data_IF_840096550796
#
_entry.id   IF_840096550796
#
_cell.length_a   1.000
_cell.length_b   1.000
_cell.length_c   1.000
_cell.angle_alpha   90.00
_cell.angle_beta   90.00
_cell.angle_gamma   90.00
#
_symmetry.space_group_name_H-M   'P 1'
#
loop_
_entity.id
_entity.type
_entity.pdbx_description
1 polymer ?
#
# COMPACT_ATOMS: atom_id res chain seq x y z
N UNK A 1 10.71 -4.07 -5.53
CA UNK A 1 10.62 -5.12 -6.60
C UNK A 1 12.23 -5.48 -6.65
N UNK A 2 13.13 -4.85 -7.54
CA UNK A 2 14.69 -5.20 -7.84
C UNK A 2 15.60 -5.38 -6.37
N UNK A 3 15.64 -5.02 -5.24
CA UNK A 3 16.34 -5.11 -4.23
C UNK A 3 15.58 -6.13 -3.68
N UNK A 4 14.29 -7.03 -3.47
CA UNK A 4 13.60 -8.01 -2.66
C UNK A 4 13.81 -9.35 -3.76
N UNK A 5 13.92 -9.26 -5.03
CA UNK A 5 14.54 -10.31 -5.92
C UNK A 5 16.07 -10.68 -5.55
N UNK A 6 16.94 -9.64 -5.72
CA UNK A 6 18.45 -9.75 -5.89
C UNK A 6 18.57 -10.14 -3.86
N UNK A 7 17.58 -9.77 -3.05
CA UNK A 7 17.96 -10.40 -1.79
C UNK A 7 17.77 -11.74 -1.61
N UNK A 8 16.85 -12.18 -2.51
CA UNK A 8 15.97 -13.57 -2.19
C UNK A 8 16.85 -14.37 -3.20
N UNK A 9 17.22 -14.08 -4.28
CA UNK A 9 18.62 -14.63 -5.09
C UNK A 9 19.98 -14.48 -3.91
N UNK A 10 20.50 -13.98 -3.70
CA UNK A 10 21.41 -13.76 -2.87
C UNK A 10 21.41 -15.00 -1.14
N UNK A 11 20.04 -15.00 -0.81
CA UNK A 11 19.78 -15.86 0.25
C UNK A 11 19.93 -17.44 -0.78
N UNK A 12 19.51 -17.95 -1.57
CA UNK A 12 19.19 -19.03 -2.47
C UNK A 12 17.59 -19.33 -1.86
N UNK A 13 16.89 -18.35 -1.55
CA UNK A 13 15.68 -18.56 -1.59
C UNK A 13 14.96 -18.94 -3.06
N UNK A 14 14.13 -19.44 -3.05
CA UNK A 14 13.21 -19.93 -4.55
C UNK A 14 12.15 -19.56 -4.59
N UNK A 15 11.04 -18.93 -3.37
CA UNK A 15 9.89 -18.33 -3.16
C UNK A 15 9.67 -18.04 -2.47
N UNK A 16 9.09 -16.43 -2.45
CA UNK A 16 8.57 -15.69 -1.38
C UNK A 16 7.23 -15.25 -1.61
N UNK A 17 6.55 -15.74 -0.74
CA UNK A 17 4.62 -15.59 -0.96
C UNK A 17 4.28 -14.35 0.32
N UNK A 18 3.77 -13.74 0.06
CA UNK A 18 2.76 -12.47 1.51
C UNK A 18 2.23 -13.49 2.73
N UNK A 19 3.01 -13.28 3.79
CA UNK A 19 2.35 -14.16 4.80
C UNK A 19 0.66 -13.32 4.72
N UNK A 20 -0.34 -14.12 5.32
CA UNK A 20 -1.62 -13.65 5.51
C UNK A 20 -2.03 -12.49 6.82
N UNK A 21 -1.06 -13.12 8.00
CA UNK A 21 -1.13 -11.55 8.58
C UNK A 21 -0.22 -10.44 8.29
N UNK A 22 0.81 -10.91 7.73
CA UNK A 22 1.28 -9.05 6.91
C UNK A 22 0.23 -8.50 5.90
N UNK A 23 -0.43 -9.44 5.06
CA UNK A 23 -1.37 -8.68 4.05
C UNK A 23 -2.71 -8.02 5.17
N UNK A 24 -3.40 -8.77 6.24
CA UNK A 24 -4.63 -8.36 7.56
C UNK A 24 -3.64 -6.95 7.50
N UNK A 25 -2.53 -7.31 8.59
CA UNK A 25 -1.98 -6.31 9.14
C UNK A 25 -1.67 -5.15 8.42
N UNK A 26 -1.54 -4.72 7.14
CA UNK A 26 -0.92 -3.69 5.73
C UNK A 26 -2.65 -3.16 5.55
N UNK A 27 -3.65 -4.00 5.33
CA UNK A 27 -5.05 -3.85 5.59
C UNK A 27 -5.49 -2.95 6.56
N UNK A 28 -5.18 -3.46 7.96
CA UNK A 28 -5.68 -2.81 8.76
C UNK A 28 -5.32 -1.05 9.18
N UNK A 29 -3.69 -0.97 9.08
CA UNK A 29 -2.96 0.20 9.19
C UNK A 29 -3.85 0.88 8.12
N UNK A 30 -4.11 0.34 6.94
CA UNK A 30 -4.49 1.51 5.88
C UNK A 30 -6.14 1.90 6.23
N UNK A 31 -6.73 0.99 6.77
CA UNK A 31 -8.17 1.50 7.20
C UNK A 31 -7.97 2.37 8.25
N UNK A 32 -7.56 2.15 9.36
CA UNK A 32 -7.47 2.16 10.59
C UNK A 32 -6.69 3.87 10.84
N UNK A 33 -6.00 4.45 9.64
CA UNK A 33 -5.18 5.83 8.92
C UNK A 33 -6.22 6.77 8.78
N UNK A 34 -6.61 7.21 10.13
CA UNK A 34 -7.48 8.79 10.14
C UNK A 34 -7.25 9.45 8.95
N UNK A 35 -7.53 9.46 7.60
CA UNK A 35 -6.58 9.84 6.45
C UNK A 35 -6.50 10.85 6.63
N UNK A 36 -5.30 11.72 6.44
CA UNK A 36 -5.08 12.76 5.99
C UNK A 36 -5.83 13.42 4.81
N UNK A 37 -6.93 14.35 4.95
CA UNK A 37 -8.00 14.87 4.11
C UNK A 37 -7.74 14.86 2.81
N UNK A 38 -6.53 14.31 2.44
CA UNK A 38 -6.47 13.50 0.57
C UNK A 38 -7.53 12.54 0.36
N UNK A 39 -8.23 12.49 -0.36
CA UNK A 39 -9.39 12.01 -0.79
C UNK A 39 -8.82 11.78 -2.43
N UNK A 40 -8.00 10.63 -3.14
CA UNK A 40 -7.98 10.88 -3.88
C UNK A 40 -9.21 10.78 -5.03
N UNK A 41 -9.29 11.72 -6.16
CA UNK A 41 -10.02 12.23 -6.83
C UNK A 41 -10.85 13.55 -6.39
N UNK A 42 -10.56 13.86 -5.07
CA UNK A 42 -11.17 15.33 -4.37
C UNK A 42 -13.11 14.48 -4.43
N UNK A 43 -13.41 15.83 -4.11
CA UNK A 43 -14.85 15.90 -3.49
C UNK A 43 -15.84 15.61 -5.14
N UNK A 44 -16.60 14.66 -4.95
CA UNK A 44 -17.64 14.61 -6.01
C UNK A 44 -18.66 15.97 -6.39
N UNK A 45 -18.64 16.45 -5.79
CA UNK A 45 -19.45 18.24 -5.57
C UNK A 45 -18.46 19.01 -6.01
N UNK A 46 -16.99 19.28 -5.95
CA UNK A 46 -15.89 19.90 -6.38
C UNK A 46 -14.82 19.76 -7.59
N UNK A 47 -14.93 18.79 -7.95
CA UNK A 47 -13.93 18.39 -9.11
C UNK A 47 -14.93 17.85 -10.33
N UNK A 48 -13.77 17.93 -11.20
CA UNK A 48 -14.42 17.91 -12.51
C UNK A 48 -14.59 16.20 -12.55
N UNK A 49 -15.59 15.38 -12.94
CA UNK A 49 -16.01 13.87 -13.04
C UNK A 49 -14.43 12.93 -13.42
N UNK A 50 -14.47 11.93 -13.23
CA UNK A 50 -13.18 10.91 -13.99
C UNK A 50 -12.77 9.95 -12.84
N UNK A 51 -11.99 8.54 -13.43
CA UNK A 51 -11.83 7.27 -12.43
C UNK A 51 -11.47 7.80 -10.91
N UNK A 52 -10.51 8.57 -10.68
CA UNK A 52 -10.68 8.57 -9.10
C UNK A 52 -11.54 8.82 -8.82
N UNK A 53 -12.08 10.32 -9.13
CA UNK A 53 -13.76 10.40 -8.39
C UNK A 53 -15.04 9.24 -8.56
N UNK A 54 -14.50 8.25 -9.44
CA UNK A 54 -15.82 7.68 -9.47
C UNK A 54 -16.77 8.14 -10.65
N UNK A 55 -16.55 8.87 -11.66
CA UNK A 55 -17.31 9.92 -12.45
C UNK A 55 -18.16 10.27 -11.71
N UNK A 56 -17.63 11.04 -10.51
CA UNK A 56 -18.38 12.38 -9.90
C UNK A 56 -19.30 11.78 -9.51
N UNK A 57 -19.83 10.35 -8.33
CA UNK A 57 -20.95 10.01 -7.76
C UNK A 57 -20.71 10.32 -6.69
N UNK A 58 -22.16 11.15 -5.88
CA UNK A 58 -22.13 10.64 -4.35
C UNK A 58 -22.13 9.86 -3.82
N UNK A 59 -21.86 9.03 -4.46
CA UNK A 59 -21.71 7.32 -3.48
C UNK A 59 -20.36 6.70 -3.98
N UNK A 60 -19.43 6.52 -3.41
CA UNK A 60 -18.05 6.00 -3.63
C UNK A 60 -18.50 4.14 -3.98
N UNK A 61 -18.54 3.78 -5.14
CA UNK A 61 -18.97 2.07 -4.93
C UNK A 61 -17.26 1.16 -4.81
N UNK A 62 -16.44 2.04 -4.65
CA UNK A 62 -14.52 1.69 -4.38
C UNK A 62 -14.39 2.75 -2.82
N UNK A 63 -13.59 1.49 -2.42
CA UNK A 63 -13.06 2.59 -0.99
C UNK A 63 -11.66 3.22 -1.26
N UNK A 64 -11.61 4.08 -1.43
CA UNK A 64 -10.34 5.06 -1.99
C UNK A 64 -9.52 4.88 -1.00
N UNK A 65 -9.41 4.27 0.32
CA UNK A 65 -8.21 4.37 1.14
C UNK A 65 -7.86 2.92 1.01
N UNK A 66 -8.13 1.67 0.08
CA UNK A 66 -8.04 0.71 -0.87
C UNK A 66 -6.98 1.22 -1.43
N UNK A 67 -6.85 2.20 -2.07
CA UNK A 67 -6.54 2.56 -3.34
C UNK A 67 -5.05 3.37 -3.43
N UNK A 68 -4.53 3.74 -2.67
CA UNK A 68 -3.41 4.14 -2.51
C UNK A 68 -2.82 4.35 -1.02
N UNK A 69 -1.36 4.45 -0.39
CA UNK A 69 -0.95 4.76 0.76
C UNK A 69 -1.10 6.05 1.02
N UNK A 70 -2.01 6.19 2.12
CA UNK A 70 -2.82 7.12 2.63
C UNK A 70 -1.92 8.55 3.20
N UNK A 71 -0.98 7.93 4.19
CA UNK A 71 0.05 8.69 4.58
C UNK A 71 1.28 9.22 3.92
N UNK A 72 0.96 9.22 2.16
CA UNK A 72 1.87 9.77 0.86
C UNK A 72 3.36 9.09 1.25
N UNK A 73 4.22 9.63 -0.23
CA UNK A 73 4.77 9.02 -1.01
C UNK A 73 6.41 9.10 0.19
N UNK A 74 6.29 10.25 0.65
CA UNK A 74 7.57 10.35 1.46
C UNK A 74 7.37 9.24 2.81
N UNK A 75 6.31 9.17 3.62
CA UNK A 75 6.26 8.39 4.84
C UNK A 75 6.44 6.74 3.94
N UNK A 76 6.05 6.27 2.51
CA UNK A 76 5.96 5.03 1.90
C UNK A 76 7.25 4.87 2.09
N UNK A 77 7.99 6.06 1.41
CA UNK A 77 8.94 5.95 1.05
C UNK A 77 10.45 5.32 2.15
N UNK A 78 9.91 5.36 3.52
CA UNK A 78 10.64 5.57 4.53
C UNK A 78 10.23 4.23 4.82
N UNK A 79 9.12 3.83 5.16
CA UNK A 79 8.71 2.36 5.77
C UNK A 79 9.44 1.60 5.01
N UNK A 80 9.47 1.51 3.51
CA UNK A 80 10.03 0.61 2.25
C UNK A 80 11.49 0.63 2.94
N UNK A 81 12.71 1.53 3.05
CA UNK A 81 13.64 1.73 3.36
C UNK A 81 13.84 0.88 4.80
N UNK A 82 13.37 1.46 5.80
CA UNK A 82 13.10 0.38 6.59
C UNK A 82 13.09 -0.86 6.79
N UNK A 83 11.95 -1.21 5.55
CA UNK A 83 11.84 -2.75 5.91
C UNK A 83 13.45 -3.65 5.10
N UNK A 84 13.69 -2.96 3.87
CA UNK A 84 15.43 -3.18 3.66
C UNK A 84 16.49 -3.05 4.66
N UNK A 85 16.30 -2.57 5.29
CA UNK A 85 18.05 -2.08 6.06
C UNK A 85 17.48 -2.75 7.06
N UNK A 86 16.18 -3.19 7.85
CA UNK A 86 16.28 -4.34 9.25
C UNK A 86 16.53 -6.11 8.28
N UNK A 87 15.76 -6.23 6.89
CA UNK A 87 16.43 -7.30 5.75
C UNK A 87 16.09 -8.81 6.67
N UNK A 88 15.26 -8.71 7.57
CA UNK A 88 14.28 -9.85 7.93
C UNK A 88 13.82 -10.71 6.87
N UNK A 89 13.17 -9.61 5.89
CA UNK A 89 12.01 -9.69 5.06
C UNK A 89 10.67 -10.36 5.70
N UNK A 90 10.38 -9.48 6.55
CA UNK A 90 9.49 -9.42 7.38
C UNK A 90 7.99 -9.69 6.67
N UNK A 91 7.15 -10.21 6.80
CA UNK A 91 6.46 -10.55 6.40
C UNK A 91 5.92 -11.50 4.78
N UNK A 92 6.84 -11.88 5.14
CA UNK A 92 7.25 -12.77 3.87
C UNK A 92 7.28 -14.22 4.23
N UNK A 93 6.71 -15.28 3.59
CA UNK A 93 6.75 -16.90 4.12
C UNK A 93 7.93 -17.26 2.94
N UNK A 94 9.18 -18.23 3.26
CA UNK A 94 9.97 -18.05 2.52
C UNK A 94 10.15 -19.36 2.21
N UNK A 95 10.52 -19.93 0.79
CA UNK A 95 10.63 -21.52 0.52
C UNK A 95 11.70 -21.55 -0.18
#
# INVERSE_FOLDING_TARGET
MAYTISELSRRGIQSANVSLDAEERWIADQLETKGGGFVLGGSPDTCTPGYYNQEGTSKRYRNVRRETYSKGVGAYMKLLRAWRDDGQLDGLDLD
#
